data_IF_251314521955
#
_entry.id   IF_251314521955
#
_cell.length_a   1.000
_cell.length_b   1.000
_cell.length_c   1.000
_cell.angle_alpha   90.00
_cell.angle_beta   90.00
_cell.angle_gamma   90.00
#
_symmetry.space_group_name_H-M   'P 1'
#
loop_
_entity.id
_entity.type
_entity.pdbx_description
1 polymer ?
#
# COMPACT_ATOMS: atom_id res chain seq x y z
N UNK A 1 -9.12 22.10 11.68
CA UNK A 1 -8.67 21.28 10.87
C UNK A 1 -7.90 20.65 11.23
N UNK A 2 -8.21 18.92 12.18
CA UNK A 2 -6.85 19.02 13.02
C UNK A 2 -5.81 17.98 11.54
N UNK A 3 -4.53 18.64 11.80
CA UNK A 3 -3.77 17.92 10.40
C UNK A 3 -3.33 16.29 11.28
N UNK A 4 -4.12 15.64 11.19
CA UNK A 4 -3.94 14.28 11.41
C UNK A 4 -2.99 13.57 10.60
N UNK A 5 -2.37 12.12 10.91
CA UNK A 5 -1.32 11.34 9.88
C UNK A 5 -2.12 10.61 9.01
N UNK A 6 -1.97 10.49 8.02
CA UNK A 6 -2.70 9.57 7.00
C UNK A 6 -2.01 8.04 7.36
N UNK A 7 -3.10 6.83 7.15
CA UNK A 7 -2.50 5.88 7.19
C UNK A 7 -2.26 5.37 5.88
N UNK A 8 -1.00 4.98 5.78
CA UNK A 8 -0.39 4.58 4.10
C UNK A 8 0.37 3.26 3.94
N UNK A 9 -0.44 2.53 3.15
CA UNK A 9 0.02 0.57 3.54
C UNK A 9 0.75 0.90 1.89
N UNK A 10 2.30 0.42 2.38
CA UNK A 10 3.14 0.41 1.21
C UNK A 10 3.44 -0.89 0.79
N UNK A 11 3.23 -1.21 -0.46
CA UNK A 11 3.71 -3.01 -0.71
C UNK A 11 4.51 -2.73 -1.86
N UNK A 12 4.63 -4.25 -2.78
CA UNK A 12 5.52 -4.27 -3.80
C UNK A 12 4.50 -5.35 -4.54
N UNK A 13 3.60 -4.91 -5.39
CA UNK A 13 3.06 -5.33 -7.04
C UNK A 13 4.34 -5.68 -8.03
N UNK A 14 4.50 -6.75 -7.82
CA UNK A 14 5.04 -7.46 -9.19
C UNK A 14 4.19 -7.76 -10.47
N UNK A 15 4.88 -6.83 -11.40
CA UNK A 15 4.69 -7.11 -12.95
C UNK A 15 5.42 -8.50 -12.92
N UNK A 16 3.88 -9.59 -13.49
CA UNK A 16 4.96 -11.08 -14.09
C UNK A 16 4.42 -10.54 -15.67
N UNK A 17 5.27 -10.87 -16.47
CA UNK A 17 4.74 -10.89 -17.36
C UNK A 17 4.48 -12.66 -18.19
N UNK A 18 2.90 -12.68 -17.78
CA UNK A 18 2.12 -13.82 -17.94
C UNK A 18 1.96 -14.14 -19.62
N UNK A 19 2.72 -15.06 -19.68
CA UNK A 19 2.09 -15.95 -21.28
C UNK A 19 0.90 -16.97 -21.08
N UNK A 20 -0.12 -16.33 -22.28
CA UNK A 20 -1.34 -16.42 -21.88
C UNK A 20 -1.72 -18.08 -21.69
N UNK A 21 -2.44 -18.73 -20.42
CA UNK A 21 -3.12 -19.84 -20.01
C UNK A 21 -4.24 -19.97 -19.31
N UNK A 22 -5.06 -20.45 -19.98
CA UNK A 22 -6.21 -19.93 -19.76
C UNK A 22 -7.04 -19.86 -18.06
N UNK A 23 -7.47 -19.22 -17.65
CA UNK A 23 -9.03 -18.82 -17.03
C UNK A 23 -8.85 -18.95 -14.76
N UNK A 24 -8.57 -17.97 -14.57
CA UNK A 24 -8.97 -17.78 -13.28
C UNK A 24 -8.78 -16.52 -12.33
N UNK A 25 -9.43 -15.76 -12.27
CA UNK A 25 -10.08 -13.93 -11.26
C UNK A 25 -8.45 -13.79 -11.30
N UNK A 26 -8.81 -12.66 -12.40
CA UNK A 26 -7.38 -11.28 -11.78
C UNK A 26 -7.99 -10.43 -11.84
N UNK A 27 -7.87 -9.29 -11.00
CA UNK A 27 -8.40 -8.36 -10.99
C UNK A 27 -7.78 -7.27 -11.81
N UNK A 28 -8.39 -6.45 -12.74
CA UNK A 28 -7.98 -6.22 -13.87
C UNK A 28 -7.55 -4.32 -13.63
N UNK A 29 -6.93 -3.90 -13.34
CA UNK A 29 -6.67 -2.66 -13.50
C UNK A 29 -6.04 -1.77 -14.63
N UNK A 30 -6.73 -1.11 -15.74
CA UNK A 30 -6.56 -0.52 -16.76
C UNK A 30 -5.46 0.53 -16.67
N UNK A 31 -4.10 0.62 -16.80
CA UNK A 31 -3.58 1.83 -17.27
C UNK A 31 -3.28 1.97 -18.41
N UNK A 32 -4.33 2.62 -19.50
CA UNK A 32 -3.73 2.78 -20.81
C UNK A 32 -2.65 3.71 -20.50
N UNK A 33 -1.64 3.45 -21.96
CA UNK A 33 -0.36 4.10 -22.25
C UNK A 33 -0.31 3.59 -23.60
N UNK A 34 -0.76 5.19 -24.54
CA UNK A 34 -1.22 5.14 -26.17
C UNK A 34 -0.02 5.05 -26.76
N UNK A 35 1.08 4.99 -26.17
CA UNK A 35 2.55 4.98 -27.31
C UNK A 35 3.43 3.91 -27.42
N UNK A 36 2.62 2.32 -27.30
CA UNK A 36 3.42 1.26 -28.16
C UNK A 36 2.70 0.36 -29.13
N UNK A 37 1.62 0.63 -29.40
CA UNK A 37 1.00 -0.40 -30.96
C UNK A 37 1.55 -2.05 -30.29
N UNK A 38 1.25 -2.18 -29.31
CA UNK A 38 1.58 -3.45 -28.42
C UNK A 38 1.07 -3.90 -27.57
N UNK A 39 -0.39 -4.63 -27.41
CA UNK A 39 -1.07 -4.43 -26.16
C UNK A 39 -0.41 -6.03 -25.72
N UNK A 40 0.89 -5.86 -24.82
CA UNK A 40 1.11 -6.62 -23.98
C UNK A 40 -0.04 -6.76 -22.80
N UNK A 41 -0.83 -7.71 -22.37
CA UNK A 41 -1.27 -7.42 -21.04
C UNK A 41 -0.57 -8.36 -19.97
N UNK A 42 -0.44 -7.03 -19.19
CA UNK A 42 0.85 -7.34 -18.16
C UNK A 42 -0.22 -7.67 -16.77
N UNK A 43 -0.19 -8.49 -16.22
CA UNK A 43 -1.37 -8.67 -14.90
C UNK A 43 0.16 -8.07 -13.48
N UNK A 44 -0.44 -6.73 -12.98
CA UNK A 44 -0.24 -7.04 -11.50
C UNK A 44 -0.57 -7.91 -10.74
N UNK A 45 0.57 -7.93 -9.65
CA UNK A 45 0.32 -9.41 -8.69
C UNK A 45 0.17 -8.53 -7.75
N UNK A 46 -0.44 -8.42 -6.81
CA UNK A 46 -0.59 -7.94 -5.40
C UNK A 46 -0.15 -9.01 -4.51
N UNK A 47 1.03 -9.56 -3.60
CA UNK A 47 1.19 -10.05 -2.74
C UNK A 47 -0.09 -10.49 -1.63
N UNK A 48 -0.95 -11.51 -1.03
CA UNK A 48 -1.86 -11.54 0.47
C UNK A 48 -1.26 -10.72 0.93
N UNK A 49 0.03 -10.36 1.70
CA UNK A 49 0.33 -10.33 3.26
C UNK A 49 -0.16 -8.60 3.01
N UNK A 50 0.53 -8.13 1.50
CA UNK A 50 -0.12 -6.37 1.30
C UNK A 50 -2.30 -6.47 1.08
N UNK A 51 -2.66 -7.19 0.52
CA UNK A 51 -4.13 -7.13 0.53
C UNK A 51 -4.51 -7.08 2.37
N UNK A 52 -3.79 -8.47 2.87
CA UNK A 52 -4.30 -8.42 4.21
C UNK A 52 -4.40 -7.44 5.03
N UNK A 53 -3.02 -6.71 5.07
CA UNK A 53 -2.40 -4.83 5.43
C UNK A 53 -3.72 -4.08 5.08
N UNK A 54 -3.93 -4.20 4.13
CA UNK A 54 -4.80 -2.90 2.94
C UNK A 54 -6.18 -3.27 3.29
N UNK A 55 -6.61 -4.25 3.36
CA UNK A 55 -8.46 -4.92 4.34
C UNK A 55 -8.13 -4.27 5.74
N UNK A 56 -7.07 -4.67 6.57
CA UNK A 56 -7.61 -4.45 7.86
C UNK A 56 -6.88 -2.78 8.38
N UNK A 57 -6.21 -2.25 7.37
CA UNK A 57 -5.68 -0.58 7.53
C UNK A 57 -7.42 0.05 7.01
N UNK A 58 -7.96 -0.49 6.22
CA UNK A 58 -8.88 0.47 5.47
C UNK A 58 -10.47 0.20 6.24
N UNK A 59 -10.56 -1.08 6.77
CA UNK A 59 -11.28 -0.96 8.30
C UNK A 59 -11.12 -0.04 8.98
N UNK A 60 -9.97 0.43 9.55
CA UNK A 60 -9.22 1.49 10.66
C UNK A 60 -9.70 2.73 10.20
N UNK A 61 -9.14 2.98 9.03
CA UNK A 61 -9.59 4.09 8.43
C UNK A 61 -11.12 4.66 8.45
N UNK A 62 -11.87 3.74 8.03
CA UNK A 62 -13.14 3.65 8.29
C UNK A 62 -13.48 4.45 9.07
N UNK A 63 -13.11 3.00 10.53
CA UNK A 63 -13.80 3.66 12.11
C UNK A 63 -12.97 5.18 12.45
N UNK A 64 -11.98 5.69 11.74
CA UNK A 64 -11.30 6.66 12.32
C UNK A 64 -12.06 7.92 11.21
N UNK A 65 -12.91 7.75 10.42
CA UNK A 65 -13.08 8.58 9.09
C UNK A 65 -12.18 9.09 8.54
N UNK A 66 -11.07 8.53 7.76
CA UNK A 66 -9.76 8.80 7.39
C UNK A 66 -9.85 8.08 5.72
N UNK A 67 -8.66 8.38 4.78
CA UNK A 67 -8.61 8.11 3.97
C UNK A 67 -7.38 7.01 4.04
N UNK A 68 -7.18 6.42 3.50
CA UNK A 68 -6.02 5.18 3.57
C UNK A 68 -5.13 5.48 2.54
N UNK A 69 -3.92 5.48 2.18
CA UNK A 69 -2.89 5.58 0.75
C UNK A 69 -2.15 4.41 0.27
N UNK A 70 -2.59 3.79 -0.19
CA UNK A 70 -2.07 2.68 -1.02
C UNK A 70 -0.59 2.85 -2.17
N UNK A 71 0.03 2.57 -1.66
CA UNK A 71 1.62 2.78 -2.08
C UNK A 71 2.56 1.85 -2.89
N UNK A 72 1.93 1.97 -3.65
CA UNK A 72 3.07 0.75 -4.76
C UNK A 72 4.36 1.59 -4.88
N UNK A 73 5.26 0.23 -4.35
CA UNK A 73 6.54 0.72 -4.30
C UNK A 73 7.49 0.59 -5.46
N UNK A 74 6.91 -0.39 -6.86
CA UNK A 74 7.20 -0.16 -7.96
C UNK A 74 6.62 0.93 -9.01
N UNK A 75 5.98 1.49 -8.71
CA UNK A 75 5.50 2.58 -9.18
C UNK A 75 6.24 4.28 -9.01
N UNK A 76 7.02 4.32 -7.43
CA UNK A 76 7.54 4.89 -7.03
C UNK A 76 8.49 5.21 -7.87
N UNK A 77 9.05 6.67 -8.37
CA UNK A 77 10.16 7.38 -8.70
C UNK A 77 11.43 7.24 -8.27
N UNK A 78 12.56 7.02 -8.93
CA UNK A 78 13.75 6.17 -8.84
C UNK A 78 13.98 6.97 -7.50
N UNK A 79 14.41 8.36 -7.70
CA UNK A 79 14.90 8.83 -5.85
C UNK A 79 13.49 8.40 -4.67
N UNK A 80 12.25 8.38 -5.24
CA UNK A 80 11.27 7.40 -3.83
C UNK A 80 12.21 6.17 -2.98
N UNK A 81 12.26 5.60 -4.31
CA UNK A 81 12.74 4.01 -4.73
C UNK A 81 13.84 3.83 -3.68
N UNK A 82 14.72 4.88 -4.26
CA UNK A 82 16.36 4.86 -3.21
C UNK A 82 15.85 5.51 -2.17
N UNK A 83 15.23 6.19 -1.31
CA UNK A 83 15.09 6.79 0.07
C UNK A 83 14.57 5.38 0.56
N UNK A 84 12.94 4.88 -0.37
CA UNK A 84 12.63 3.78 0.48
C UNK A 84 13.53 2.72 1.28
N UNK A 85 14.68 2.12 -0.44
CA UNK A 85 15.51 1.11 0.17
C UNK A 85 17.03 1.70 1.04
N UNK A 86 17.00 2.93 1.10
CA UNK A 86 18.10 3.36 1.87
C UNK A 86 17.35 3.12 3.48
N UNK A 87 16.26 3.66 3.74
CA UNK A 87 15.77 3.53 4.86
C UNK A 87 15.60 2.08 5.43
N UNK A 88 15.73 1.28 4.81
CA UNK A 88 15.44 0.07 4.68
C UNK A 88 14.48 -1.07 5.74
N UNK A 89 13.08 0.21 5.27
CA UNK A 89 12.22 -0.28 5.68
C UNK A 89 11.16 -1.80 5.11
N UNK A 90 10.57 -2.73 5.97
CA UNK A 90 9.87 -3.99 5.23
C UNK A 90 8.72 -3.55 4.26
N UNK A 91 8.37 -4.56 3.53
CA UNK A 91 7.59 -4.16 2.63
C UNK A 91 7.35 -5.70 2.61
N UNK A 92 5.63 -6.36 2.61
CA UNK A 92 4.60 -4.90 2.75
C UNK A 92 4.32 -4.34 4.65
N UNK A 93 4.01 -2.67 4.37
CA UNK A 93 4.18 -2.44 6.00
C UNK A 93 2.74 -1.48 5.76
N UNK A 94 2.27 -1.27 6.78
CA UNK A 94 1.45 -0.24 7.09
C UNK A 94 2.52 1.10 7.99
N UNK A 95 2.37 2.32 7.32
CA UNK A 95 2.89 3.34 8.05
C UNK A 95 2.02 4.69 8.73
N UNK A 96 2.36 4.77 9.78
CA UNK A 96 1.75 6.55 10.46
C UNK A 96 2.32 7.31 10.78
N UNK A 97 2.71 8.44 10.05
CA UNK A 97 3.79 9.11 10.92
C UNK A 97 5.19 8.56 11.00
N UNK A 98 5.83 8.05 11.42
CA UNK A 98 7.29 7.59 11.29
C UNK A 98 7.62 6.27 11.71
N UNK A 99 6.39 6.02 12.28
CA UNK A 99 6.08 4.47 13.02
C UNK A 99 5.95 3.55 11.47
N UNK A 100 5.80 2.18 11.52
CA UNK A 100 5.36 1.11 10.93
C UNK A 100 5.12 -0.07 11.73
N UNK A 101 4.22 -0.46 11.28
CA UNK A 101 3.08 -2.08 11.84
C UNK A 101 3.95 -3.20 10.46
N UNK A 102 4.27 -4.19 11.05
CA UNK A 102 3.74 -4.89 9.61
C UNK A 102 3.51 -6.56 10.13
N UNK A 103 3.42 -8.13 8.94
CA UNK A 103 2.97 -8.60 9.60
C UNK A 103 0.97 -8.50 8.76
N UNK A 104 0.29 -8.97 10.43
CA UNK A 104 -1.14 -9.38 10.10
C UNK A 104 -1.66 -8.46 11.22
N UNK A 105 -1.68 -7.16 11.19
CA UNK A 105 -2.21 -6.32 12.30
C UNK A 105 -3.65 -6.53 12.39
N UNK A 106 -4.55 -7.06 13.39
CA UNK A 106 -5.60 -6.40 13.66
C UNK A 106 -6.18 -4.65 13.13
N UNK A 107 -7.61 -4.49 12.80
CA UNK A 107 -7.49 -3.27 12.84
C UNK A 107 -7.65 -2.37 14.14
N UNK A 108 -8.25 -2.80 15.00
CA UNK A 108 -7.78 -2.24 16.50
C UNK A 108 -6.05 -2.02 16.86
N UNK A 109 -5.56 -2.96 16.60
CA UNK A 109 -4.24 -1.93 16.40
C UNK A 109 -3.32 -1.24 15.90
N UNK A 110 -4.02 -0.96 14.06
CA UNK A 110 -4.16 -0.12 13.48
C UNK A 110 -4.31 1.25 14.28
N UNK A 111 -5.61 1.05 14.96
CA UNK A 111 -6.37 2.33 15.36
C UNK A 111 -5.57 2.73 16.62
N UNK A 112 -5.39 1.79 17.54
CA UNK A 112 -4.29 1.92 18.65
C UNK A 112 -3.31 3.00 18.54
N UNK A 113 -2.49 2.40 17.37
CA UNK A 113 -1.25 2.98 16.89
C UNK A 113 -1.67 4.50 16.65
N UNK A 114 -2.41 4.66 15.85
CA UNK A 114 -3.11 5.87 14.99
C UNK A 114 -3.14 7.11 16.53
N UNK A 115 -3.90 6.61 17.56
CA UNK A 115 -4.47 7.58 18.43
C UNK A 115 -3.06 7.62 19.50
N UNK A 116 -2.07 6.87 19.17
CA UNK A 116 -1.07 7.00 19.93
C UNK A 116 0.29 8.34 19.02
N UNK A 117 0.13 8.08 18.05
CA UNK A 117 0.46 9.29 17.40
C UNK A 117 0.33 9.95 17.35
N UNK A 118 -0.93 10.33 16.73
CA UNK A 118 -1.88 11.83 16.81
C UNK A 118 -2.23 12.30 17.99
N UNK A 119 -2.62 11.92 19.63
CA UNK A 119 -2.80 12.24 20.41
C UNK A 119 -1.52 12.72 21.35
N UNK A 120 -0.45 12.09 21.14
CA UNK A 120 0.80 12.20 21.62
C UNK A 120 1.27 13.62 20.65
N UNK A 121 1.05 13.96 19.59
CA UNK A 121 1.84 15.06 19.15
C UNK A 121 0.96 16.38 19.55
N UNK A 122 2.39 17.54 20.36
CA UNK A 122 2.13 18.46 21.28
C UNK A 122 1.51 19.96 19.94
N UNK A 123 0.66 20.13 20.17
CA UNK A 123 -0.41 20.89 19.39
C UNK A 123 0.19 22.63 19.77
#
# INVERSE_FOLDING_TARGET
MSDGFSIRVFFSSKTVGGFKGRRGMEPVCYSCDKKLGKTNELTEVVPTEAMTLAFSAELAASELGISIELIDINQLTLVQKMNERLNGKPIPRISIGEEDITGSPTKDEIIELYHRICDDYPS
#
